data_IF_851746432640
#
_entry.id   IF_851746432640
#
_cell.length_a   1.000
_cell.length_b   1.000
_cell.length_c   1.000
_cell.angle_alpha   90.00
_cell.angle_beta   90.00
_cell.angle_gamma   90.00
#
_symmetry.space_group_name_H-M   'P 1'
#
loop_
_entity.id
_entity.type
_entity.pdbx_description
1 polymer ?
#
# COMPACT_ATOMS: atom_id res chain seq x y z
N UNK A 1 34.03 15.61 18.77
CA UNK A 1 35.42 16.66 19.32
C UNK A 1 36.44 16.31 18.00
N UNK A 2 37.15 17.17 17.58
CA UNK A 2 38.87 16.66 17.14
C UNK A 2 39.64 15.92 17.84
N UNK A 3 40.35 15.13 17.51
CA UNK A 3 41.52 14.57 17.50
C UNK A 3 42.30 14.22 17.14
N UNK A 4 44.07 14.50 17.73
CA UNK A 4 45.09 14.10 16.75
C UNK A 4 45.82 13.00 17.87
N UNK A 5 46.85 12.48 17.11
CA UNK A 5 47.43 11.39 17.59
C UNK A 5 49.18 11.05 17.25
N UNK A 6 49.48 12.43 16.32
CA UNK A 6 51.07 12.97 15.53
C UNK A 6 51.32 14.09 15.95
N UNK A 7 51.06 14.90 17.15
CA UNK A 7 51.39 16.03 18.20
C UNK A 7 50.53 17.18 17.31
N UNK A 8 49.03 16.93 16.76
CA UNK A 8 48.55 18.27 16.27
C UNK A 8 48.99 18.58 14.47
N UNK A 9 49.54 17.40 14.16
CA UNK A 9 49.46 17.91 12.41
C UNK A 9 48.33 17.05 11.68
N UNK A 10 47.58 15.46 12.14
CA UNK A 10 46.53 14.91 11.56
C UNK A 10 45.26 15.77 12.93
N UNK A 11 44.37 15.75 12.26
CA UNK A 11 43.05 15.79 13.49
C UNK A 11 42.07 15.47 12.35
N UNK A 12 41.34 14.12 13.63
CA UNK A 12 40.35 13.82 12.75
C UNK A 12 38.91 13.89 13.64
N UNK A 13 37.68 14.02 12.98
CA UNK A 13 36.38 13.87 13.30
C UNK A 13 35.25 13.00 12.50
N UNK A 14 34.24 12.76 13.58
CA UNK A 14 32.86 12.23 12.87
C UNK A 14 32.14 13.33 12.25
N UNK A 15 31.67 12.80 11.51
CA UNK A 15 30.65 13.85 10.45
C UNK A 15 29.55 13.28 11.07
N UNK A 16 28.28 13.66 10.96
CA UNK A 16 27.39 12.83 11.41
C UNK A 16 25.82 13.51 10.84
N UNK A 17 25.47 13.56 10.00
CA UNK A 17 24.61 14.55 9.22
C UNK A 17 23.11 14.78 10.04
N UNK A 18 22.19 15.88 10.30
CA UNK A 18 21.41 15.64 10.66
C UNK A 18 20.07 15.15 9.58
N UNK A 19 19.26 14.51 10.37
CA UNK A 19 18.01 14.06 9.70
C UNK A 19 17.26 14.83 8.85
N UNK A 20 16.27 14.19 8.36
CA UNK A 20 15.64 14.87 6.89
C UNK A 20 16.49 15.95 6.24
N UNK A 21 17.29 15.42 5.92
CA UNK A 21 18.11 16.56 4.96
C UNK A 21 18.73 15.85 3.41
N UNK A 22 17.85 16.51 2.19
CA UNK A 22 18.73 15.96 1.11
C UNK A 22 19.36 17.29 0.52
N UNK A 23 20.11 17.29 0.50
CA UNK A 23 21.74 18.31 -0.36
C UNK A 23 22.39 17.76 -1.08
N UNK A 24 23.19 18.34 -1.84
CA UNK A 24 24.28 17.81 -3.03
C UNK A 24 25.10 19.07 -2.69
N UNK A 25 25.25 19.60 -2.33
CA UNK A 25 25.89 20.60 -2.05
C UNK A 25 27.11 21.08 -1.18
N UNK A 26 27.20 20.32 -0.19
CA UNK A 26 27.79 20.89 1.01
C UNK A 26 29.16 20.89 1.21
N UNK A 27 29.58 21.79 2.26
CA UNK A 27 31.20 21.74 2.62
C UNK A 27 31.56 22.33 3.73
N UNK A 28 32.45 21.39 4.25
CA UNK A 28 33.44 22.00 5.45
C UNK A 28 34.07 23.30 5.61
N UNK A 29 33.91 24.14 6.09
CA UNK A 29 35.39 25.22 5.82
C UNK A 29 36.14 25.82 7.41
N UNK A 30 36.66 25.63 7.14
CA UNK A 30 37.76 25.58 8.14
C UNK A 30 38.30 27.58 8.13
N UNK A 31 37.95 27.82 9.18
CA UNK A 31 38.48 29.37 9.79
C UNK A 31 39.97 29.32 9.88
N UNK A 32 41.00 29.72 9.24
CA UNK A 32 42.44 29.35 9.54
C UNK A 32 43.06 30.47 10.40
N UNK A 33 42.07 31.39 10.58
CA UNK A 33 42.65 32.60 11.23
C UNK A 33 41.94 32.45 13.11
N UNK A 34 41.17 30.89 13.42
CA UNK A 34 41.59 30.90 14.69
C UNK A 34 42.71 29.64 15.48
N UNK A 35 43.68 29.26 14.53
CA UNK A 35 44.67 28.40 14.74
C UNK A 35 45.75 29.30 14.41
N UNK A 36 46.68 28.47 15.24
CA UNK A 36 48.53 28.87 15.39
C UNK A 36 49.26 27.89 15.13
N UNK A 37 50.25 28.17 14.87
CA UNK A 37 51.88 26.87 14.89
C UNK A 37 51.93 27.42 16.08
N UNK A 38 52.92 25.89 17.09
CA UNK A 38 53.66 25.89 18.67
C UNK A 38 54.73 27.70 18.60
N UNK A 39 54.66 27.83 17.28
CA UNK A 39 55.44 29.17 17.73
C UNK A 39 54.73 30.84 17.61
N UNK A 40 53.41 30.43 17.55
CA UNK A 40 52.32 31.34 17.69
C UNK A 40 51.74 32.12 16.62
N UNK A 41 52.23 31.29 15.08
CA UNK A 41 52.33 32.02 13.74
C UNK A 41 50.70 31.85 13.71
N UNK A 42 49.55 32.80 13.58
CA UNK A 42 47.83 32.40 13.65
C UNK A 42 48.06 32.23 11.49
N UNK A 43 47.12 31.38 11.41
CA UNK A 43 46.62 30.99 10.13
C UNK A 43 45.83 32.32 9.54
N UNK A 44 45.82 32.50 7.88
CA UNK A 44 44.99 33.26 7.71
C UNK A 44 43.48 32.81 6.27
N UNK A 45 42.30 33.62 6.11
CA UNK A 45 41.70 32.91 5.19
C UNK A 45 40.80 31.90 6.01
N UNK A 46 40.39 31.34 4.72
CA UNK A 46 39.47 29.68 4.85
C UNK A 46 40.18 28.63 3.93
N UNK A 47 40.29 27.32 4.70
CA UNK A 47 39.63 26.31 3.84
C UNK A 47 38.84 24.89 3.26
N UNK A 48 37.90 25.34 2.29
CA UNK A 48 37.06 24.50 2.05
C UNK A 48 37.32 23.01 1.87
N UNK A 49 36.90 21.91 2.67
CA UNK A 49 36.68 20.67 1.81
C UNK A 49 36.12 20.28 0.53
N UNK A 50 36.15 19.20 -0.18
CA UNK A 50 35.79 18.89 -0.96
C UNK A 50 34.59 18.85 -0.76
N UNK A 51 33.14 18.80 -2.48
CA UNK A 51 31.84 18.47 -1.92
C UNK A 51 31.52 17.54 -1.25
N UNK A 52 30.13 17.63 -0.38
CA UNK A 52 29.42 16.03 -0.33
C UNK A 52 28.11 16.17 -0.40
N UNK A 53 27.54 14.77 -1.01
CA UNK A 53 26.05 15.34 -0.47
C UNK A 53 25.34 14.51 0.64
N UNK A 54 24.03 14.84 1.06
CA UNK A 54 23.35 14.46 2.15
C UNK A 54 22.35 13.85 1.55
N UNK A 55 21.99 12.57 2.04
CA UNK A 55 20.33 11.87 1.65
C UNK A 55 19.68 11.35 3.28
N UNK A 56 19.19 11.88 3.72
CA UNK A 56 18.62 11.22 5.49
C UNK A 56 16.91 11.37 5.39
N UNK A 57 16.73 11.97 4.08
CA UNK A 57 14.98 11.63 4.46
C UNK A 57 14.75 9.87 4.04
N UNK A 58 13.74 10.00 4.47
CA UNK A 58 13.06 8.70 4.36
C UNK A 58 11.77 8.66 3.59
N UNK A 59 11.73 7.30 2.86
CA UNK A 59 10.65 7.09 1.86
C UNK A 59 9.41 7.30 2.72
N UNK A 60 8.24 8.58 2.03
CA UNK A 60 6.83 7.82 2.40
C UNK A 60 6.34 7.09 1.84
N UNK A 61 4.67 6.82 1.52
CA UNK A 61 3.82 6.62 0.85
C UNK A 61 2.40 6.65 0.54
N UNK A 62 1.84 6.77 -0.16
CA UNK A 62 0.14 6.46 -0.29
C UNK A 62 -0.36 5.45 -0.73
N UNK A 63 -1.46 5.25 -0.59
CA UNK A 63 -2.25 4.16 -1.31
C UNK A 63 -3.22 4.17 -1.48
N UNK A 64 -3.51 4.29 -2.97
CA UNK A 64 -5.37 4.69 -3.84
C UNK A 64 -5.87 3.36 -4.47
N UNK A 65 -6.83 2.88 -4.41
CA UNK A 65 -7.59 1.85 -5.03
C UNK A 65 -8.39 2.88 -6.11
N UNK A 66 -8.64 2.49 -7.27
CA UNK A 66 -9.42 3.22 -8.12
C UNK A 66 -10.89 2.75 -7.73
N UNK A 67 -11.14 2.11 -7.69
CA UNK A 67 -12.86 1.58 -6.95
C UNK A 67 -12.68 1.00 -5.60
N UNK A 68 -13.58 2.02 -4.92
CA UNK A 68 -13.57 1.38 -3.75
C UNK A 68 -15.20 0.57 -3.02
N UNK A 69 -15.92 0.09 -3.86
CA UNK A 69 -16.96 -0.58 -3.46
C UNK A 69 -17.15 -1.63 -4.03
N UNK A 70 -16.84 -3.15 -4.27
CA UNK A 70 -16.81 -4.02 -4.78
C UNK A 70 -17.28 -5.13 -4.84
N UNK A 71 -17.91 -5.62 -6.17
CA UNK A 71 -18.93 -6.99 -6.17
C UNK A 71 -18.22 -7.73 -6.46
N UNK A 72 -19.04 -9.23 -6.78
CA UNK A 72 -18.28 -10.43 -7.10
C UNK A 72 -18.23 -10.12 -8.67
N UNK A 73 -16.95 -10.88 -9.22
CA UNK A 73 -16.18 -10.68 -10.28
C UNK A 73 -15.51 -9.48 -10.36
N UNK A 74 -15.32 -8.41 -9.88
CA UNK A 74 -14.90 -6.55 -9.62
C UNK A 74 -13.43 -6.78 -9.98
N UNK A 75 -12.55 -5.99 -10.10
CA UNK A 75 -11.43 -5.93 -9.58
C UNK A 75 -10.86 -4.22 -9.46
N UNK A 76 -10.41 -4.09 -8.95
CA UNK A 76 -9.68 -2.28 -8.75
C UNK A 76 -8.09 -2.36 -8.76
N UNK A 77 -8.05 -1.43 -9.69
CA UNK A 77 -6.39 -1.35 -9.82
C UNK A 77 -5.85 -0.57 -8.13
N UNK A 78 -4.77 -1.16 -7.75
CA UNK A 78 -4.64 -0.55 -6.86
C UNK A 78 -3.20 0.20 -7.29
N UNK A 79 -3.10 2.00 -6.86
CA UNK A 79 -1.55 2.80 -6.99
C UNK A 79 -1.07 3.09 -5.84
N UNK A 80 0.06 2.54 -5.26
CA UNK A 80 0.95 3.07 -4.58
C UNK A 80 2.38 4.22 -4.82
N UNK A 81 2.52 5.31 -4.54
CA UNK A 81 3.16 6.24 -4.66
C UNK A 81 3.59 6.49 -3.22
N UNK A 82 5.42 6.60 -3.50
CA UNK A 82 6.36 6.51 -2.78
C UNK A 82 6.79 8.49 -2.85
N UNK A 83 7.19 9.02 -2.06
CA UNK A 83 7.93 10.13 -2.00
C UNK A 83 9.26 10.45 -2.89
N UNK A 84 9.84 8.94 -2.88
CA UNK A 84 11.23 9.02 -3.23
C UNK A 84 11.32 7.75 -4.07
N UNK A 85 11.90 7.48 -5.14
CA UNK A 85 12.29 6.44 -5.44
C UNK A 85 12.73 4.93 -4.78
N UNK A 86 12.18 3.93 -4.55
CA UNK A 86 12.35 3.23 -3.54
C UNK A 86 13.00 1.62 -4.42
N UNK A 87 13.85 0.77 -3.20
CA UNK A 87 14.02 -0.69 -4.24
C UNK A 87 13.31 -1.69 -2.68
N UNK A 88 13.30 -2.58 -3.54
CA UNK A 88 13.21 -3.99 -2.38
C UNK A 88 11.58 -3.98 -2.15
N UNK A 89 10.80 -3.01 -2.14
CA UNK A 89 9.10 -3.25 -2.15
C UNK A 89 8.47 -4.41 -3.11
N UNK A 90 7.60 -5.22 -2.72
CA UNK A 90 7.19 -6.55 -2.97
C UNK A 90 6.14 -6.70 -2.26
N UNK A 91 5.30 -7.79 -2.34
CA UNK A 91 3.55 -7.72 -1.95
C UNK A 91 4.01 -8.31 -0.42
N UNK A 92 5.04 -8.95 -0.41
CA UNK A 92 5.53 -9.39 0.97
C UNK A 92 5.83 -8.42 2.20
N UNK A 93 5.78 -7.22 1.53
CA UNK A 93 5.59 -5.59 2.70
C UNK A 93 4.05 -5.05 2.59
N UNK A 94 2.87 -5.87 2.68
CA UNK A 94 1.89 -5.73 2.16
C UNK A 94 0.74 -6.52 2.91
N UNK A 95 -0.04 -6.27 3.63
CA UNK A 95 -1.43 -6.91 4.46
C UNK A 95 -2.85 -6.25 4.09
N UNK A 96 -2.72 -7.33 3.14
CA UNK A 96 -4.15 -7.23 2.28
C UNK A 96 -5.50 -7.43 2.93
N UNK A 97 -6.61 -7.07 3.04
CA UNK A 97 -7.76 -7.27 3.90
C UNK A 97 -8.60 -8.34 2.84
N UNK A 98 -9.49 -8.81 3.02
CA UNK A 98 -10.41 -9.54 2.07
C UNK A 98 -10.23 -9.90 0.27
N UNK A 99 -9.15 -10.17 0.07
CA UNK A 99 -8.92 -10.15 -1.32
C UNK A 99 -7.11 -10.43 -1.53
N UNK A 100 -6.68 -10.51 -2.94
CA UNK A 100 -5.61 -10.75 -3.15
C UNK A 100 -4.98 -9.67 -3.97
N UNK A 101 -3.63 -9.27 -4.53
CA UNK A 101 -3.48 -8.29 -5.32
C UNK A 101 -2.18 -8.97 -6.38
N UNK A 102 -2.61 -8.41 -7.84
CA UNK A 102 -1.25 -9.09 -8.19
C UNK A 102 0.26 -8.72 -7.95
N UNK A 103 1.63 -9.34 -8.41
CA UNK A 103 2.51 -8.88 -8.24
C UNK A 103 2.82 -7.04 -8.50
N UNK A 104 3.41 -6.26 -7.54
CA UNK A 104 3.09 -4.87 -7.61
C UNK A 104 4.12 -4.96 -8.50
N UNK A 105 4.14 -3.61 -9.14
CA UNK A 105 5.57 -3.21 -10.67
C UNK A 105 5.59 -1.89 -10.19
N UNK A 106 6.44 -1.44 -11.25
CA UNK A 106 6.65 -0.05 -11.32
C UNK A 106 7.19 -0.09 -13.10
N UNK A 107 7.11 1.39 -13.53
CA UNK A 107 7.55 1.82 -14.54
C UNK A 107 8.39 2.96 -14.84
N UNK A 108 8.19 3.51 -13.97
CA UNK A 108 9.05 4.84 -13.26
C UNK A 108 10.35 4.69 -12.55
N UNK A 109 11.11 3.58 -12.00
CA UNK A 109 12.41 3.71 -11.11
C UNK A 109 11.88 2.94 -10.28
N UNK A 110 10.62 3.27 -9.40
CA UNK A 110 10.32 2.82 -8.24
C UNK A 110 9.63 4.11 -7.74
N UNK A 111 9.07 4.82 -7.90
CA UNK A 111 8.03 5.83 -7.53
C UNK A 111 6.94 5.62 -7.60
N UNK A 112 6.39 5.19 -8.36
CA UNK A 112 5.14 4.71 -8.77
C UNK A 112 4.95 2.83 -8.54
N UNK A 113 4.05 2.08 -8.04
CA UNK A 113 3.83 0.97 -8.10
C UNK A 113 2.33 0.26 -7.84
N UNK A 114 2.30 -0.40 -9.22
CA UNK A 114 0.66 -0.25 -9.61
C UNK A 114 0.31 -2.19 -9.44
N UNK A 115 -0.58 -2.40 -8.87
CA UNK A 115 -1.46 -3.70 -8.75
C UNK A 115 -2.54 -4.03 -8.88
N UNK A 116 -3.28 -4.93 -9.63
CA UNK A 116 -4.76 -5.47 -9.66
C UNK A 116 -5.17 -5.94 -8.42
N UNK A 117 -6.19 -5.50 -7.76
CA UNK A 117 -6.86 -6.09 -6.14
C UNK A 117 -7.90 -6.70 -6.92
N UNK A 118 -8.42 -7.84 -6.31
CA UNK A 118 -9.49 -8.58 -6.73
C UNK A 118 -9.71 -9.42 -4.85
N UNK A 119 -11.37 -8.85 -4.84
CA UNK A 119 -11.65 -9.61 -3.96
C UNK A 119 -12.12 -10.65 -3.33
N UNK A 120 -12.06 -11.35 -2.19
CA UNK A 120 -12.50 -12.62 -1.99
C UNK A 120 -13.71 -12.82 -2.02
N UNK A 121 -13.98 -13.85 -2.81
CA UNK A 121 -15.42 -14.16 -2.81
C UNK A 121 -16.14 -14.77 -1.72
N UNK A 122 -17.50 -14.77 -1.50
CA UNK A 122 -18.18 -14.66 -0.55
C UNK A 122 -18.31 -14.09 0.77
N UNK A 123 -17.77 -12.84 0.81
CA UNK A 123 -17.15 -12.00 1.62
C UNK A 123 -17.95 -10.41 1.18
N UNK A 124 -19.07 -10.12 2.66
CA UNK A 124 -19.74 -9.13 2.59
C UNK A 124 -19.14 -8.44 3.84
N UNK A 125 -18.13 -7.19 3.66
CA UNK A 125 -17.39 -6.43 4.75
C UNK A 125 -17.45 -5.01 4.21
N UNK A 126 -17.86 -4.25 5.16
CA UNK A 126 -18.02 -2.42 4.69
C UNK A 126 -16.89 -2.18 5.29
N UNK A 127 -15.59 -2.62 5.92
CA UNK A 127 -14.74 -2.28 6.64
C UNK A 127 -13.02 -3.10 5.93
N UNK A 128 -12.50 -2.76 5.22
CA UNK A 128 -11.22 -3.19 4.66
C UNK A 128 -10.21 -2.08 4.08
N UNK A 129 -8.90 -2.35 4.47
CA UNK A 129 -7.40 -1.74 4.14
C UNK A 129 -6.35 -3.05 3.55
N UNK A 130 -5.45 -2.01 2.81
CA UNK A 130 -4.59 -2.37 2.16
C UNK A 130 -3.45 -1.92 3.14
N UNK A 131 -2.65 -2.38 3.71
CA UNK A 131 -1.81 -1.73 4.88
C UNK A 131 -0.31 -1.88 4.10
N UNK A 132 0.73 -1.10 3.71
CA UNK A 132 2.12 -0.79 3.75
C UNK A 132 3.32 -0.88 5.20
N UNK A 133 3.82 -2.05 5.55
CA UNK A 133 4.92 -2.02 6.16
C UNK A 133 5.69 -0.95 5.73
N UNK A 134 6.37 0.28 6.12
CA UNK A 134 7.21 0.86 5.77
C UNK A 134 8.59 0.44 6.18
N UNK A 135 8.78 -0.48 6.76
CA UNK A 135 10.18 -1.05 7.39
C UNK A 135 10.86 -2.06 5.97
N UNK A 136 9.94 -2.41 5.50
CA UNK A 136 10.70 -3.35 4.48
C UNK A 136 11.00 -2.86 3.19
N UNK A 137 11.04 -1.13 3.07
CA UNK A 137 10.89 -0.54 1.83
C UNK A 137 12.27 0.55 2.45
N UNK A 138 13.14 0.70 1.35
CA UNK A 138 14.63 1.68 1.31
C UNK A 138 14.25 2.61 -0.13
N UNK A 139 14.74 3.73 0.38
CA UNK A 139 15.27 4.22 -0.81
C UNK A 139 16.70 4.26 -1.71
N UNK A 140 17.29 4.96 -2.21
CA UNK A 140 18.45 4.68 -2.94
C UNK A 140 19.51 4.57 -2.17
N UNK A 141 19.39 5.94 -1.57
CA UNK A 141 20.30 6.20 -0.23
C UNK A 141 20.71 4.90 0.73
N UNK A 142 19.64 4.22 0.80
CA UNK A 142 19.75 3.05 2.00
C UNK A 142 18.74 3.61 2.92
N UNK A 143 17.99 4.95 3.49
CA UNK A 143 17.28 5.45 3.79
C UNK A 143 15.95 4.18 4.47
N UNK A 144 16.08 3.72 5.45
CA UNK A 144 14.68 3.01 5.19
C UNK A 144 13.40 3.42 5.87
N UNK A 145 12.17 2.92 5.13
CA UNK A 145 10.99 3.58 5.73
C UNK A 145 10.71 3.64 6.93
N UNK A 146 9.64 3.95 7.60
CA UNK A 146 9.61 3.55 9.27
C UNK A 146 7.71 4.04 9.26
N UNK A 147 7.32 2.96 10.57
CA UNK A 147 5.73 2.56 10.76
C UNK A 147 5.00 1.94 9.30
N UNK A 148 4.09 2.07 9.20
CA UNK A 148 2.93 1.88 8.22
C UNK A 148 2.34 2.86 7.63
N UNK A 149 1.95 2.26 6.43
CA UNK A 149 0.70 3.27 5.54
C UNK A 149 -0.44 2.52 5.34
N UNK A 150 -1.43 3.72 5.00
CA UNK A 150 -2.51 2.52 5.08
C UNK A 150 -3.46 2.94 3.90
N UNK A 151 -4.27 2.83 3.24
CA UNK A 151 -5.20 3.24 1.99
C UNK A 151 -6.56 3.35 2.57
N UNK A 152 -6.88 4.45 1.99
CA UNK A 152 -8.71 4.31 2.26
C UNK A 152 -9.46 3.14 2.50
N UNK A 153 -10.50 3.38 3.07
CA UNK A 153 -11.17 2.16 3.48
C UNK A 153 -12.08 1.36 1.75
N UNK A 154 -12.37 0.35 1.32
CA UNK A 154 -13.29 -0.07 0.74
C UNK A 154 -14.13 -1.10 1.30
N UNK A 155 -14.88 -1.31 0.35
CA UNK A 155 -16.38 -2.24 1.07
C UNK A 155 -16.35 -3.15 0.16
N UNK A 156 -16.72 -4.46 0.39
CA UNK A 156 -16.95 -5.48 -0.33
C UNK A 156 -18.21 -6.62 0.05
N UNK A 157 -18.66 -6.42 -1.23
CA UNK A 157 -20.06 -7.41 -1.87
C UNK A 157 -20.03 -8.16 -2.34
N UNK A 158 -19.14 -10.14 -2.07
CA UNK A 158 -19.14 -10.86 -3.20
C UNK A 158 -20.06 -12.23 -2.67
N UNK A 159 -20.72 -11.73 -1.28
CA UNK A 159 -21.81 -13.41 -1.61
C UNK A 159 -23.08 -13.30 -2.77
N UNK A 160 -23.66 -14.14 -3.41
CA UNK A 160 -23.89 -14.61 -4.14
C UNK A 160 -25.34 -15.21 -3.48
N UNK A 161 -26.92 -14.94 -4.34
CA UNK A 161 -28.22 -15.10 -4.22
C UNK A 161 -27.94 -16.60 -4.52
N UNK A 162 -28.15 -17.33 -3.36
CA UNK A 162 -28.85 -18.94 -3.61
C UNK A 162 -30.48 -19.28 -3.45
N UNK A 163 -31.32 -20.07 -3.63
CA UNK A 163 -32.54 -20.26 -3.17
C UNK A 163 -33.09 -22.08 -2.74
N UNK A 164 -33.66 -21.90 -2.42
CA UNK A 164 -34.24 -23.12 -2.06
C UNK A 164 -35.77 -22.81 -2.53
N UNK A 165 -36.68 -24.06 -3.07
CA UNK A 165 -37.76 -24.35 -3.42
C UNK A 165 -38.59 -25.57 -2.42
N UNK A 166 -39.73 -25.50 -2.58
CA UNK A 166 -40.60 -25.82 -1.60
C UNK A 166 -42.30 -25.72 -1.70
N UNK A 167 -42.31 -27.23 -2.60
CA UNK A 167 -44.10 -27.72 -3.01
C UNK A 167 -45.10 -27.98 -1.59
N UNK A 168 -45.17 -27.59 -1.52
CA UNK A 168 -46.22 -27.51 0.05
C UNK A 168 -46.84 -29.14 0.17
N UNK A 169 -47.78 -29.25 -0.44
CA UNK A 169 -48.04 -30.55 -0.99
C UNK A 169 -47.98 -31.28 -2.55
N UNK A 170 -46.96 -32.53 -2.06
CA UNK A 170 -46.20 -33.36 -3.18
C UNK A 170 -47.34 -34.44 -3.58
N UNK A 171 -48.23 -34.61 -3.69
CA UNK A 171 -49.27 -35.47 -3.95
C UNK A 171 -50.32 -35.22 -4.60
N UNK A 172 -50.68 -34.13 -5.24
CA UNK A 172 -51.81 -33.31 -6.10
C UNK A 172 -52.46 -34.22 -6.87
N UNK A 173 -53.90 -34.11 -6.61
CA UNK A 173 -54.64 -34.93 -7.12
C UNK A 173 -55.29 -34.21 -8.11
N UNK A 174 -56.22 -34.87 -8.88
CA UNK A 174 -57.25 -33.82 -9.89
C UNK A 174 -57.48 -32.49 -9.16
N UNK A 175 -58.11 -31.20 -9.55
CA UNK A 175 -58.38 -30.06 -9.22
C UNK A 175 -57.62 -29.63 -7.68
N UNK A 176 -56.95 -30.18 -7.08
CA UNK A 176 -55.88 -29.67 -6.42
C UNK A 176 -54.99 -28.76 -6.46
N UNK A 177 -54.56 -27.96 -5.63
CA UNK A 177 -53.31 -26.66 -5.94
C UNK A 177 -52.20 -27.25 -5.11
N UNK A 178 -51.18 -26.74 -4.85
CA UNK A 178 -50.43 -27.01 -3.86
C UNK A 178 -49.38 -25.37 -3.78
N UNK A 179 -49.01 -24.61 -3.05
CA UNK A 179 -48.57 -23.47 -2.60
C UNK A 179 -47.00 -24.20 -2.58
N UNK A 180 -46.30 -23.51 -3.57
CA UNK A 180 -44.93 -23.03 -4.26
C UNK A 180 -44.32 -21.99 -3.21
N UNK A 181 -43.29 -22.26 -2.32
CA UNK A 181 -42.62 -21.24 -1.85
C UNK A 181 -41.56 -21.23 -2.35
N UNK A 182 -40.95 -19.96 -2.96
CA UNK A 182 -39.25 -19.88 -3.22
C UNK A 182 -38.73 -18.81 -2.46
N UNK A 183 -37.16 -18.79 -1.33
CA UNK A 183 -36.69 -18.26 -0.63
C UNK A 183 -35.41 -18.06 -1.03
N UNK A 184 -34.92 -16.63 -1.65
CA UNK A 184 -34.04 -16.33 -1.68
C UNK A 184 -32.80 -16.11 -0.17
N UNK A 185 -31.37 -16.18 -0.59
CA UNK A 185 -30.73 -16.04 1.43
C UNK A 185 -30.45 -14.61 0.67
N UNK A 186 -31.04 -13.72 -0.03
CA UNK A 186 -30.72 -11.89 -0.22
C UNK A 186 -31.81 -11.75 -0.91
N UNK A 187 -31.88 -10.39 -0.97
CA UNK A 187 -32.83 -9.83 -1.65
C UNK A 187 -32.45 -10.01 -3.27
N UNK A 188 -33.30 -10.28 -4.07
CA UNK A 188 -33.20 -10.36 -5.33
C UNK A 188 -34.05 -9.58 -6.79
N UNK A 189 -33.67 -9.09 -7.55
CA UNK A 189 -34.66 -8.49 -8.54
C UNK A 189 -34.62 -9.18 -9.74
N UNK A 190 -36.10 -8.63 -10.99
CA UNK A 190 -35.79 -9.24 -11.86
C UNK A 190 -36.15 -10.99 -11.71
N UNK A 191 -36.84 -11.49 -11.14
CA UNK A 191 -37.07 -12.88 -10.31
C UNK A 191 -38.65 -12.76 -11.07
N UNK A 192 -39.27 -13.56 -11.86
CA UNK A 192 -40.61 -13.69 -12.43
C UNK A 192 -40.77 -15.30 -13.14
N UNK A 193 -42.18 -15.35 -13.30
CA UNK A 193 -42.78 -16.75 -13.67
C UNK A 193 -41.74 -17.05 -15.49
N UNK A 194 -41.06 -16.17 -15.63
CA UNK A 194 -40.17 -16.30 -17.17
C UNK A 194 -38.82 -17.47 -16.33
N UNK A 195 -38.25 -16.62 -15.41
CA UNK A 195 -36.96 -17.82 -14.77
C UNK A 195 -37.81 -19.17 -14.28
N UNK A 196 -38.87 -18.88 -14.26
CA UNK A 196 -39.54 -20.76 -14.14
C UNK A 196 -39.68 -21.58 -15.33
N UNK A 197 -39.17 -22.73 -15.49
CA UNK A 197 -39.43 -23.69 -16.23
C UNK A 197 -40.43 -24.81 -15.37
N UNK A 198 -41.80 -24.71 -16.17
CA UNK A 198 -42.78 -25.56 -15.20
C UNK A 198 -43.16 -26.51 -16.57
N UNK A 199 -43.29 -27.61 -15.50
CA UNK A 199 -43.23 -29.34 -16.57
C UNK A 199 -44.84 -29.38 -15.67
N UNK A 200 -45.69 -29.86 -16.77
CA UNK A 200 -46.75 -30.51 -16.73
C UNK A 200 -47.92 -29.22 -15.86
N UNK A 201 -47.92 -28.26 -15.95
CA UNK A 201 -48.48 -27.21 -15.39
C UNK A 201 -48.19 -25.75 -14.94
N UNK A 202 -48.79 -24.63 -14.53
CA UNK A 202 -48.74 -23.23 -14.57
C UNK A 202 -48.38 -22.84 -13.18
N UNK A 203 -47.56 -21.76 -13.08
CA UNK A 203 -47.49 -21.20 -11.83
C UNK A 203 -48.38 -20.07 -11.87
N UNK A 204 -48.80 -19.95 -11.26
CA UNK A 204 -49.54 -18.19 -10.97
C UNK A 204 -49.72 -17.69 -9.38
N UNK A 205 -49.70 -16.43 -9.48
CA UNK A 205 -49.45 -15.54 -7.72
C UNK A 205 -51.05 -15.17 -7.34
#
# INVERSE_FOLDING_TARGET
AVSSSDGGITWTATFTPSASINDTTNLITLDNTGIADLSGNAGSGTTDSNNYAIDTVRPTATIVLADTTLAAGETSLVTITFSEAVSGFTNADLTIANGTLTAVSSSDGGITWTATFTPTVGVSDPSNVITLNNTGVADIAGNTGSGTTSSGNYTIDTVLPTATIVVADNALRIGETSLVTITFSEAVSGFSNADLTIANGTLTA
#
